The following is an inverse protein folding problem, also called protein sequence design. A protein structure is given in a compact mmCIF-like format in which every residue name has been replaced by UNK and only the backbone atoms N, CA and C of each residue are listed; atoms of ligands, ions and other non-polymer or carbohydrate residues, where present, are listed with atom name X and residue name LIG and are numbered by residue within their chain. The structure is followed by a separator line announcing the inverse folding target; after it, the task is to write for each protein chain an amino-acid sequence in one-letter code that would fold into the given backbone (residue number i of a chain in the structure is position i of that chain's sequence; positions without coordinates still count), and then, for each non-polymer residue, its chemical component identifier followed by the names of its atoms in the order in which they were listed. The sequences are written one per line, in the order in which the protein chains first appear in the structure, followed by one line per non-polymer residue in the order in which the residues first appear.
data_IF_601864702039
#
_entry.id   IF_601864702039
#
_cell.length_a   1.000
_cell.length_b   1.000
_cell.length_c   1.000
_cell.angle_alpha   90.00
_cell.angle_beta   90.00
_cell.angle_gamma   90.00
#
_symmetry.space_group_name_H-M   'P 1'
#
loop_
_entity.id
_entity.type
_entity.pdbx_description
1 polymer ?
#
# COMPACT_ATOMS: atom_id res chain seq x y z
N UNK A 1 26.38 -18.30 5.34
CA UNK A 1 26.83 -16.72 5.29
C UNK A 1 27.95 -17.21 4.39
N UNK A 2 28.96 -18.31 4.26
CA UNK A 2 29.92 -18.63 2.91
C UNK A 2 29.58 -18.62 1.59
N UNK A 3 28.37 -19.65 1.57
CA UNK A 3 28.11 -19.37 -0.28
C UNK A 3 27.36 -18.28 -0.59
N UNK A 4 27.05 -16.90 -0.15
CA UNK A 4 26.48 -15.82 -0.33
C UNK A 4 27.71 -14.80 -0.36
N UNK A 5 28.83 -15.09 0.02
CA UNK A 5 29.93 -14.45 0.36
C UNK A 5 30.48 -14.98 -1.28
N UNK A 6 30.72 -15.74 -1.19
CA UNK A 6 31.34 -16.05 -2.93
C UNK A 6 30.40 -16.38 -3.61
N UNK A 7 29.40 -15.48 -3.63
CA UNK A 7 28.22 -15.68 -4.98
C UNK A 7 27.52 -16.51 -5.21
N UNK A 8 27.66 -17.61 -4.48
CA UNK A 8 27.17 -18.96 -4.80
C UNK A 8 25.34 -18.94 -4.02
N UNK A 9 24.47 -20.22 -4.41
CA UNK A 9 23.25 -20.23 -3.86
C UNK A 9 23.36 -21.51 -3.05
N UNK A 10 22.58 -21.96 -2.16
CA UNK A 10 22.44 -23.18 -1.62
C UNK A 10 21.21 -23.24 -1.34
N UNK A 11 20.61 -24.51 -1.79
CA UNK A 11 19.23 -24.51 -1.57
C UNK A 11 19.36 -25.91 -1.75
N UNK A 12 17.87 -26.88 -0.91
CA UNK A 12 18.25 -27.70 -0.27
C UNK A 12 17.15 -29.07 -1.60
N UNK A 13 17.56 -30.00 -1.59
CA UNK A 13 17.04 -31.05 -2.78
C UNK A 13 16.17 -32.29 -1.94
N UNK A 14 15.20 -32.67 -1.64
CA UNK A 14 14.56 -33.75 -1.30
C UNK A 14 14.04 -35.27 -1.96
N UNK A 15 14.67 -35.90 -1.04
CA UNK A 15 13.96 -37.76 -1.63
C UNK A 15 12.87 -37.77 -1.91
N UNK A 16 11.88 -37.10 -0.70
CA UNK A 16 10.63 -36.88 -0.69
C UNK A 16 10.26 -35.52 -0.04
N UNK A 17 8.97 -35.19 -0.54
CA UNK A 17 8.40 -33.78 0.35
C UNK A 17 7.16 -33.80 0.67
N UNK A 18 6.63 -33.44 1.52
CA UNK A 18 5.53 -34.06 2.26
C UNK A 18 5.45 -32.92 3.12
N UNK A 19 4.70 -31.94 3.76
CA UNK A 19 4.44 -30.46 4.32
C UNK A 19 3.09 -31.16 5.19
N UNK A 20 2.53 -32.27 4.69
CA UNK A 20 1.54 -32.82 6.25
C UNK A 20 1.91 -34.20 7.04
N UNK A 21 3.40 -33.95 6.90
CA UNK A 21 4.27 -34.69 7.75
C UNK A 21 4.37 -34.19 8.97
N UNK A 22 4.32 -32.76 9.11
CA UNK A 22 5.10 -31.95 9.68
C UNK A 22 6.67 -31.96 10.51
N UNK A 23 7.12 -31.74 9.38
CA UNK A 23 8.70 -32.41 9.48
C UNK A 23 9.26 -30.77 9.26
N UNK A 24 9.80 -30.36 10.61
CA UNK A 24 10.54 -28.92 11.04
C UNK A 24 11.10 -28.27 9.68
N UNK A 25 12.16 -29.33 9.12
CA UNK A 25 13.03 -28.96 7.98
C UNK A 25 12.52 -28.84 6.57
N UNK A 26 11.42 -29.29 6.26
CA UNK A 26 10.69 -29.66 5.38
C UNK A 26 9.64 -27.98 4.87
N UNK A 27 8.74 -27.73 6.53
CA UNK A 27 8.33 -26.50 6.67
C UNK A 27 9.60 -25.33 6.23
N UNK A 28 10.23 -25.22 7.21
CA UNK A 28 11.21 -24.56 7.20
C UNK A 28 11.81 -24.30 5.69
N UNK A 29 12.29 -25.01 5.26
CA UNK A 29 12.72 -24.75 3.32
C UNK A 29 11.71 -24.09 2.42
N UNK A 30 10.37 -24.63 2.96
CA UNK A 30 9.39 -24.45 1.83
C UNK A 30 9.40 -23.19 1.97
N UNK A 31 8.58 -22.63 3.29
CA UNK A 31 8.75 -21.45 3.85
C UNK A 31 9.57 -20.06 3.06
N UNK A 32 10.64 -20.72 4.01
CA UNK A 32 12.19 -19.75 3.45
C UNK A 32 12.33 -19.80 1.71
N UNK A 33 11.94 -20.46 0.86
CA UNK A 33 11.96 -20.72 -0.61
C UNK A 33 11.15 -20.41 -1.48
N UNK A 34 10.94 -19.23 -1.22
CA UNK A 34 9.42 -18.46 -1.63
C UNK A 34 8.30 -19.73 -2.14
N UNK A 35 8.19 -20.71 -1.09
CA UNK A 35 7.26 -21.87 -1.04
C UNK A 35 7.00 -22.51 -2.61
N UNK A 36 8.66 -22.99 -2.34
CA UNK A 36 8.92 -23.93 -3.51
C UNK A 36 9.44 -24.82 -2.66
N UNK A 37 9.61 -25.86 -3.13
CA UNK A 37 10.61 -27.32 -2.55
C UNK A 37 11.11 -28.02 -3.74
N UNK A 38 12.38 -28.82 -4.22
CA UNK A 38 12.67 -29.54 -5.11
C UNK A 38 12.75 -30.98 -4.29
N UNK A 39 12.23 -31.95 -5.56
CA UNK A 39 12.59 -33.33 -5.03
C UNK A 39 13.29 -34.29 -6.43
N UNK A 40 13.51 -34.86 -6.21
CA UNK A 40 14.68 -35.83 -6.62
C UNK A 40 14.03 -36.91 -6.51
N UNK A 41 13.80 -37.89 -7.43
CA UNK A 41 13.04 -39.25 -7.37
C UNK A 41 13.99 -40.36 -8.51
N UNK A 42 13.52 -41.59 -7.95
CA UNK A 42 13.88 -42.22 -9.54
C UNK A 42 13.46 -41.41 -10.96
N UNK A 43 12.08 -41.39 -10.86
CA UNK A 43 11.55 -40.96 -12.18
C UNK A 43 11.88 -39.95 -13.15
N UNK A 44 12.32 -39.04 -11.72
CA UNK A 44 12.57 -37.16 -12.09
C UNK A 44 14.44 -38.10 -12.79
N UNK A 45 15.13 -38.55 -12.11
CA UNK A 45 16.52 -39.08 -13.00
C UNK A 45 16.57 -40.03 -14.49
N UNK A 46 15.60 -40.72 -14.49
CA UNK A 46 14.66 -41.55 -15.78
C UNK A 46 14.68 -40.41 -17.01
N UNK A 47 13.76 -39.25 -16.50
CA UNK A 47 13.00 -38.45 -16.94
C UNK A 47 14.09 -37.57 -17.94
N UNK A 48 15.35 -36.92 -16.28
CA UNK A 48 16.34 -36.56 -16.99
C UNK A 48 17.73 -37.01 -18.11
N UNK A 49 17.67 -38.33 -17.95
CA UNK A 49 18.22 -38.92 -18.77
C UNK A 49 17.59 -39.21 -20.16
N UNK A 50 16.08 -39.00 -19.77
CA UNK A 50 15.86 -38.96 -21.75
C UNK A 50 15.53 -37.89 -21.93
N UNK A 51 15.64 -36.92 -20.90
CA UNK A 51 15.64 -35.64 -22.32
C UNK A 51 17.16 -34.71 -22.06
N UNK A 52 18.05 -35.30 -21.52
CA UNK A 52 19.13 -34.81 -21.84
C UNK A 52 19.16 -33.74 -20.61
N UNK A 53 18.67 -33.40 -19.90
CA UNK A 53 18.21 -31.91 -19.33
C UNK A 53 18.77 -32.59 -17.26
N UNK A 54 19.07 -31.86 -16.65
CA UNK A 54 18.37 -32.18 -15.18
C UNK A 54 16.79 -31.69 -14.90
N UNK A 55 16.34 -32.70 -14.43
CA UNK A 55 14.65 -32.27 -14.23
C UNK A 55 14.49 -32.75 -12.86
N UNK A 56 13.80 -31.71 -12.43
CA UNK A 56 13.22 -31.39 -10.39
C UNK A 56 11.88 -31.32 -10.67
N UNK A 57 10.99 -32.53 -9.94
CA UNK A 57 9.63 -32.07 -9.54
C UNK A 57 9.66 -31.27 -8.95
N UNK A 58 9.36 -29.71 -8.99
CA UNK A 58 8.87 -28.60 -8.20
C UNK A 58 7.71 -28.58 -7.16
N UNK A 59 7.77 -28.37 -6.34
CA UNK A 59 6.24 -28.49 -5.53
C UNK A 59 6.14 -27.30 -5.46
N UNK A 60 5.39 -26.43 -5.77
CA UNK A 60 5.01 -25.37 -4.71
C UNK A 60 3.45 -25.02 -4.59
N UNK A 61 3.01 -23.77 -4.02
CA UNK A 61 1.41 -23.61 -3.63
C UNK A 61 1.31 -22.34 -4.02
N UNK A 62 -0.18 -21.71 -4.57
CA UNK A 62 -0.61 -20.05 -4.73
C UNK A 62 -0.72 -19.71 -3.51
N UNK A 63 -0.36 -18.44 -3.35
CA UNK A 63 -1.10 -17.45 -2.32
C UNK A 63 -2.67 -17.26 -2.11
N UNK A 64 -3.13 -17.64 -1.12
CA UNK A 64 -4.33 -17.66 -1.04
C UNK A 64 -4.76 -15.43 -0.43
N UNK A 65 -6.10 -15.59 -0.65
CA UNK A 65 -6.56 -14.12 -0.23
C UNK A 65 -7.02 -14.30 1.20
N UNK A 66 -6.02 -13.19 1.96
CA UNK A 66 -6.58 -13.55 3.49
C UNK A 66 -5.21 -14.14 4.09
N UNK A 67 -4.02 -14.27 3.41
CA UNK A 67 -2.73 -14.83 3.80
C UNK A 67 -2.65 -16.42 3.90
N UNK A 68 -1.83 -16.77 3.96
CA UNK A 68 -1.51 -18.42 3.70
C UNK A 68 -1.09 -19.05 2.40
N UNK A 69 -1.03 -20.47 2.37
CA UNK A 69 -1.06 -21.23 0.82
C UNK A 69 -2.33 -22.19 0.67
N UNK A 70 -1.98 -21.92 -0.61
CA UNK A 70 -3.23 -23.11 -1.29
C UNK A 70 -2.67 -24.08 -1.17
N UNK A 71 -3.48 -25.09 -1.96
CA UNK A 71 -2.97 -26.92 -2.70
C UNK A 71 -1.90 -25.82 -3.37
N UNK A 72 -0.90 -27.67 -2.63
CA UNK A 72 0.65 -27.91 -3.24
C UNK A 72 0.03 -28.48 -4.85
N UNK A 73 0.98 -27.48 -5.46
CA UNK A 73 0.73 -28.40 -7.03
C UNK A 73 2.59 -28.50 -7.32
N UNK A 74 2.48 -29.61 -8.45
CA UNK A 74 3.53 -30.36 -8.50
C UNK A 74 3.68 -30.21 -9.76
N UNK A 75 4.95 -30.10 -10.10
CA UNK A 75 5.42 -30.18 -11.71
C UNK A 75 6.54 -30.72 -11.96
N UNK A 76 7.22 -30.94 -12.82
CA UNK A 76 8.37 -31.58 -13.45
C UNK A 76 8.71 -30.47 -14.39
N UNK A 77 10.07 -29.96 -14.03
CA UNK A 77 10.81 -28.87 -14.77
C UNK A 77 11.95 -29.18 -14.51
N UNK A 78 12.53 -28.43 -15.92
CA UNK A 78 14.41 -28.61 -16.30
C UNK A 78 14.74 -27.40 -15.07
N UNK A 79 15.65 -27.60 -14.34
CA UNK A 79 17.00 -26.83 -13.60
C UNK A 79 16.77 -25.33 -14.32
N UNK A 80 17.07 -25.25 -15.51
CA UNK A 80 17.17 -24.25 -16.40
C UNK A 80 16.25 -23.19 -15.86
N UNK A 81 15.04 -23.60 -15.76
CA UNK A 81 13.83 -23.16 -15.87
C UNK A 81 13.39 -22.34 -14.49
N UNK A 82 14.55 -23.14 -13.68
CA UNK A 82 14.56 -22.18 -12.16
C UNK A 82 14.76 -20.74 -11.89
N UNK A 83 14.27 -20.17 -11.43
CA UNK A 83 14.82 -18.57 -10.83
C UNK A 83 15.78 -18.87 -9.92
N UNK A 84 16.81 -18.17 -9.87
CA UNK A 84 18.39 -18.30 -8.93
C UNK A 84 18.58 -17.25 -8.83
N UNK A 85 17.93 -16.74 -7.61
CA UNK A 85 18.11 -15.50 -6.34
C UNK A 85 18.95 -15.75 -5.35
N UNK A 86 20.69 -15.53 -5.97
CA UNK A 86 21.76 -15.22 -5.34
C UNK A 86 21.53 -14.47 -4.26
N UNK A 87 21.10 -13.13 -4.08
CA UNK A 87 21.08 -11.81 -3.35
C UNK A 87 19.52 -12.40 -2.04
N UNK A 88 18.68 -13.03 -2.27
CA UNK A 88 17.79 -13.74 -1.14
C UNK A 88 17.99 -15.12 -0.49
N UNK A 89 18.99 -15.89 -1.48
CA UNK A 89 19.38 -17.10 -1.39
C UNK A 89 18.29 -18.20 -1.69
N UNK A 90 17.62 -17.92 -2.26
CA UNK A 90 16.40 -18.61 -3.08
C UNK A 90 16.47 -19.16 -4.43
N UNK A 91 16.27 -20.39 -4.36
CA UNK A 91 15.72 -21.28 -5.83
C UNK A 91 14.27 -21.60 -6.15
N UNK A 92 13.10 -21.29 -7.23
CA UNK A 92 12.19 -21.03 -7.19
C UNK A 92 11.26 -21.65 -8.76
N UNK A 93 10.67 -22.00 -8.85
CA UNK A 93 9.47 -21.91 -9.97
C UNK A 93 8.70 -21.25 -10.42
N UNK A 94 8.44 -21.33 -9.08
CA UNK A 94 6.87 -20.49 -9.06
C UNK A 94 7.14 -18.73 -8.05
N UNK A 95 6.92 -18.04 -8.66
CA UNK A 95 7.44 -17.10 -7.90
C UNK A 95 5.72 -16.86 -6.88
N UNK A 96 5.81 -17.07 -5.69
CA UNK A 96 4.75 -16.96 -4.77
C UNK A 96 4.80 -15.45 -4.44
N UNK A 97 5.87 -14.57 -3.97
CA UNK A 97 6.01 -13.29 -3.00
C UNK A 97 5.48 -12.56 -4.41
N UNK A 98 5.83 -12.79 -5.63
CA UNK A 98 5.38 -11.61 -6.56
C UNK A 98 4.02 -11.67 -7.11
N UNK A 99 3.53 -13.06 -6.76
CA UNK A 99 2.03 -13.36 -7.25
C UNK A 99 0.82 -13.47 -6.20
N UNK A 100 2.00 -13.41 -4.82
CA UNK A 100 1.11 -12.43 -3.50
C UNK A 100 1.05 -10.91 -3.65
N UNK A 101 2.27 -10.44 -4.33
CA UNK A 101 1.74 -8.76 -4.11
C UNK A 101 0.53 -8.60 -5.44
N UNK A 102 1.02 -9.01 -6.34
CA UNK A 102 -0.30 -8.77 -7.61
C UNK A 102 -1.78 -8.88 -7.23
N UNK A 103 -1.93 -10.15 -6.39
CA UNK A 103 -3.37 -10.42 -5.72
C UNK A 103 -3.74 -9.60 -5.02
N UNK A 104 -2.78 -9.35 -3.83
CA UNK A 104 -2.99 -8.24 -2.73
C UNK A 104 -3.48 -6.81 -3.48
N UNK A 105 -2.71 -6.25 -4.86
CA UNK A 105 -2.88 -5.06 -5.48
C UNK A 105 -4.08 -5.20 -6.43
N UNK A 106 -4.23 -6.33 -7.25
CA UNK A 106 -6.00 -6.47 -7.59
C UNK A 106 -7.40 -6.18 -6.38
N UNK A 107 -6.89 -7.07 -6.02
CA UNK A 107 -7.67 -6.92 -4.60
C UNK A 107 -8.14 -5.46 -3.74
N UNK A 108 -7.39 -4.97 -3.77
CA UNK A 108 -7.39 -3.41 -3.14
C UNK A 108 -7.49 -2.44 -4.72
N UNK A 109 -7.25 -2.52 -5.69
CA UNK A 109 -7.84 -2.15 -7.10
C UNK A 109 -9.28 -2.19 -7.49
N UNK A 110 -9.65 -3.26 -7.30
CA UNK A 110 -11.29 -4.03 -7.18
C UNK A 110 -12.25 -2.94 -5.85
N UNK A 111 -11.36 -3.35 -5.02
CA UNK A 111 -11.66 -2.10 -3.67
C UNK A 111 -11.65 -0.54 -3.94
N UNK A 112 -11.07 -0.22 -4.26
CA UNK A 112 -10.61 1.38 -4.93
C UNK A 112 -11.96 1.57 -5.83
N UNK A 113 -12.41 1.10 -6.76
CA UNK A 113 -13.34 1.29 -7.68
C UNK A 113 -14.24 1.18 -7.40
N UNK A 114 -14.66 -0.12 -6.28
CA UNK A 114 -16.27 -0.25 -6.06
C UNK A 114 -16.62 1.00 -5.11
N UNK A 115 -15.85 1.50 -4.51
CA UNK A 115 -15.91 2.73 -3.39
C UNK A 115 -15.80 4.38 -4.15
N UNK A 116 -15.41 4.01 -5.64
CA UNK A 116 -15.77 5.45 -6.24
C UNK A 116 -17.10 6.21 -6.34
N UNK A 117 -18.10 5.69 -6.41
CA UNK A 117 -19.16 6.28 -6.62
C UNK A 117 -19.57 7.09 -5.33
N UNK A 118 -19.28 6.21 -4.12
CA UNK A 118 -19.27 6.95 -2.67
C UNK A 118 -18.15 8.08 -2.21
N UNK A 119 -17.22 8.02 -2.97
CA UNK A 119 -16.15 9.14 -3.12
C UNK A 119 -16.80 10.28 -3.72
N UNK A 120 -16.88 9.93 -4.75
CA UNK A 120 -17.25 11.06 -6.34
C UNK A 120 -18.51 12.01 -5.54
N UNK A 121 -19.53 10.95 -4.66
CA UNK A 121 -20.88 11.81 -3.84
C UNK A 121 -20.40 12.67 -2.65
N UNK A 122 -19.64 12.03 -2.12
CA UNK A 122 -19.07 13.06 -0.60
C UNK A 122 -18.50 13.74 -1.39
N UNK A 123 -17.81 14.21 -2.54
CA UNK A 123 -16.44 14.97 -2.87
C UNK A 123 -17.81 16.17 -3.60
N UNK A 124 -18.54 15.75 -4.12
CA UNK A 124 -19.66 16.60 -4.75
C UNK A 124 -20.52 17.10 -3.56
N UNK A 125 -20.98 16.26 -2.36
CA UNK A 125 -21.63 16.86 -1.35
C UNK A 125 -21.15 17.77 -0.43
N UNK A 126 -19.61 17.67 -0.40
CA UNK A 126 -18.62 18.25 1.18
C UNK A 126 -18.22 19.71 0.06
N UNK A 127 -17.82 19.61 -1.06
CA UNK A 127 -17.78 20.93 -1.54
C UNK A 127 -18.80 21.91 -2.25
N UNK A 128 -20.16 21.43 -2.32
CA UNK A 128 -21.15 22.04 -2.69
C UNK A 128 -21.31 22.53 -1.17
N UNK A 129 -21.71 21.91 -0.11
CA UNK A 129 -21.62 22.80 1.24
C UNK A 129 -20.70 23.76 1.86
N UNK A 130 -19.49 23.33 1.66
CA UNK A 130 -18.40 24.45 1.70
C UNK A 130 -18.49 25.97 1.04
N UNK A 131 -18.96 25.50 0.17
CA UNK A 131 -19.36 26.70 -0.87
C UNK A 131 -20.90 27.75 -0.54
N UNK A 132 -22.09 26.87 -0.23
CA UNK A 132 -23.64 27.42 0.13
C UNK A 132 -24.01 27.19 1.08
N UNK A 133 -23.19 26.63 1.97
CA UNK A 133 -23.84 26.62 3.72
C UNK A 133 -24.98 25.78 3.68
N UNK A 134 -25.62 25.27 2.57
CA UNK A 134 -26.97 24.20 2.52
C UNK A 134 -26.24 23.07 3.20
N UNK A 135 -27.33 22.70 4.24
CA UNK A 135 -27.42 21.64 4.89
C UNK A 135 -28.79 20.60 3.99
N UNK A 136 -28.68 19.55 3.67
CA UNK A 136 -29.13 18.40 3.20
C UNK A 136 -29.77 17.48 3.90
N UNK A 137 -29.99 17.21 5.25
CA UNK A 137 -30.11 15.97 6.31
C UNK A 137 -30.24 14.48 5.39
N UNK A 138 -30.45 14.35 4.43
CA UNK A 138 -31.19 13.30 3.72
C UNK A 138 -30.49 12.87 3.32
N UNK A 139 -29.22 12.94 2.56
CA UNK A 139 -27.65 13.28 1.97
C UNK A 139 -26.90 12.56 2.65
N UNK A 140 -27.48 13.30 4.30
CA UNK A 140 -25.88 13.35 5.02
C UNK A 140 -26.27 12.10 5.56
N UNK A 141 -27.87 11.75 6.03
CA UNK A 141 -28.13 10.37 6.51
C UNK A 141 -27.87 9.33 5.52
N UNK A 142 -27.72 9.21 4.48
CA UNK A 142 -27.27 8.46 3.85
C UNK A 142 -26.07 7.70 3.32
N UNK A 143 -24.87 8.98 3.25
CA UNK A 143 -23.41 9.23 3.29
C UNK A 143 -23.56 8.39 4.92
N UNK A 144 -23.62 8.83 5.67
CA UNK A 144 -23.38 7.91 6.90
C UNK A 144 -23.54 6.64 6.87
N UNK A 145 -24.74 5.90 5.95
CA UNK A 145 -24.96 4.73 6.11
C UNK A 145 -23.92 3.64 5.01
N UNK A 146 -23.82 4.60 3.78
CA UNK A 146 -22.71 3.82 2.80
C UNK A 146 -21.54 4.13 3.37
N UNK A 147 -20.47 5.24 4.26
CA UNK A 147 -19.38 4.94 4.69
C UNK A 147 -19.67 4.09 5.89
N UNK A 148 -20.65 3.78 6.62
CA UNK A 148 -20.61 2.54 7.79
C UNK A 148 -20.53 1.37 6.86
N UNK A 149 -21.24 1.42 5.76
CA UNK A 149 -20.65 -0.18 4.94
C UNK A 149 -19.53 -0.78 4.77
N UNK A 150 -18.70 0.51 4.17
CA UNK A 150 -16.89 -0.05 4.12
C UNK A 150 -17.01 0.72 5.40
N UNK A 151 -17.01 0.42 6.48
CA UNK A 151 -16.06 0.34 7.72
C UNK A 151 -15.86 1.47 8.35
N UNK A 152 -16.26 2.72 7.79
CA UNK A 152 -15.89 4.18 7.94
C UNK A 152 -17.30 4.70 8.74
N UNK A 153 -17.00 4.92 9.97
CA UNK A 153 -18.52 5.63 11.09
C UNK A 153 -17.90 7.37 10.84
N UNK A 154 -19.10 8.13 10.09
CA UNK A 154 -19.02 9.20 10.22
C UNK A 154 -20.13 9.92 11.37
N UNK A 155 -19.52 11.22 11.91
CA UNK A 155 -19.75 12.09 12.53
C UNK A 155 -21.79 12.05 12.84
N UNK A 156 -22.62 12.41 13.60
CA UNK A 156 -23.76 12.34 13.86
C UNK A 156 -24.26 13.54 12.84
N UNK A 157 -23.29 14.99 12.88
CA UNK A 157 -23.45 15.73 12.39
C UNK A 157 -22.58 16.26 11.61
N UNK A 158 -22.80 16.74 10.56
CA UNK A 158 -21.45 17.37 9.41
C UNK A 158 -20.75 18.37 9.69
N UNK A 159 -21.07 19.14 10.54
CA UNK A 159 -20.06 20.08 11.51
C UNK A 159 -19.12 19.66 12.15
N UNK A 160 -19.31 18.34 12.53
CA UNK A 160 -18.18 17.67 13.33
C UNK A 160 -17.06 16.90 12.35
N UNK A 161 -17.36 16.86 11.56
CA UNK A 161 -16.47 16.47 10.36
C UNK A 161 -14.61 17.54 10.58
N UNK A 162 -13.66 16.50 10.87
CA UNK A 162 -12.58 17.36 10.38
C UNK A 162 -12.43 18.24 9.33
N UNK A 163 -13.14 19.59 9.54
CA UNK A 163 -13.20 19.96 7.81
C UNK A 163 -11.66 20.90 7.62
N UNK A 164 -10.79 21.04 8.59
CA UNK A 164 -9.35 21.92 8.24
C UNK A 164 -8.74 20.46 7.24
N UNK A 165 -8.85 19.42 7.97
CA UNK A 165 -8.12 18.12 6.83
C UNK A 165 -8.97 18.31 5.52
N UNK A 166 -10.23 17.75 5.79
CA UNK A 166 -10.47 17.77 4.21
C UNK A 166 -10.26 18.76 3.35
N UNK A 167 -10.60 20.61 3.59
CA UNK A 167 -10.41 21.23 3.20
C UNK A 167 -8.81 21.44 2.41
N UNK A 168 -7.87 21.09 2.88
CA UNK A 168 -6.12 20.60 3.16
C UNK A 168 -6.52 19.98 2.00
N UNK A 169 -6.82 18.64 2.16
CA UNK A 169 -6.66 17.64 0.78
C UNK A 169 -7.30 17.57 -0.40
N UNK A 170 -8.69 18.09 -0.28
CA UNK A 170 -9.65 18.54 -1.35
C UNK A 170 -9.03 20.27 -2.31
N UNK A 171 -8.23 20.82 -1.54
CA UNK A 171 -7.45 21.88 -1.74
C UNK A 171 -6.57 21.45 -2.50
N UNK A 172 -6.02 20.80 -2.48
CA UNK A 172 -3.87 19.99 -2.63
C UNK A 172 -4.65 18.97 -4.28
N UNK A 173 -5.89 18.28 -3.82
CA UNK A 173 -6.70 17.40 -5.25
C UNK A 173 -6.56 18.50 -6.14
N UNK A 174 -7.13 19.30 -6.05
CA UNK A 174 -8.29 20.43 -6.81
C UNK A 174 -7.11 21.35 -7.46
N UNK A 175 -6.08 21.47 -6.69
CA UNK A 175 -4.78 22.59 -6.91
C UNK A 175 -5.65 24.44 -6.93
N UNK A 176 -6.13 24.16 -5.76
CA UNK A 176 -7.45 25.55 -6.01
C UNK A 176 -8.04 25.19 -4.18
N UNK A 177 -8.20 26.41 -3.72
CA UNK A 177 -8.88 26.55 -2.64
C UNK A 177 -10.27 25.63 -2.24
N UNK A 178 -10.44 25.21 -1.65
CA UNK A 178 -11.54 24.63 -1.22
C UNK A 178 -12.06 24.98 0.46
N UNK A 179 -13.14 25.38 0.72
CA UNK A 179 -13.54 25.96 2.02
C UNK A 179 -13.17 26.80 3.25
N UNK A 180 -12.33 27.66 2.20
CA UNK A 180 -11.75 28.96 3.08
C UNK A 180 -11.27 30.11 1.89
N UNK A 181 -11.55 31.05 2.54
CA UNK A 181 -11.46 33.18 1.40
C UNK A 181 -10.04 33.00 1.81
N UNK A 182 -8.94 31.83 1.09
CA UNK A 182 -8.00 32.31 0.83
C UNK A 182 -7.85 32.55 -0.86
N UNK A 183 -7.12 33.67 -1.47
CA UNK A 183 -6.76 34.12 -2.74
C UNK A 183 -6.03 33.05 -3.49
N UNK A 184 -4.56 32.17 -2.99
CA UNK A 184 -4.51 31.37 -3.39
C UNK A 184 -3.79 30.23 -2.77
N UNK A 185 -3.36 29.19 -3.80
CA UNK A 185 -3.19 27.55 -2.61
C UNK A 185 -1.70 27.94 -1.62
N UNK A 186 -1.22 28.94 -1.75
CA UNK A 186 0.08 29.13 -1.07
C UNK A 186 -0.42 29.40 -0.01
N UNK A 187 -1.58 30.18 0.35
CA UNK A 187 -2.32 30.32 1.87
C UNK A 187 -2.70 29.32 2.41
N UNK A 188 -3.13 28.23 2.29
CA UNK A 188 -3.32 27.01 2.36
C UNK A 188 -2.26 26.40 2.98
N UNK A 189 -1.17 25.94 2.51
CA UNK A 189 0.30 25.68 3.32
C UNK A 189 0.93 26.55 4.03
N UNK A 190 0.88 27.74 3.90
CA UNK A 190 0.93 28.69 5.05
C UNK A 190 0.18 28.20 6.65
N UNK A 191 -1.24 27.87 6.32
CA UNK A 191 -1.99 27.50 7.63
C UNK A 191 -2.25 26.55 7.89
N UNK A 192 -1.60 25.03 7.20
CA UNK A 192 -1.42 23.84 7.50
C UNK A 192 -0.17 23.80 8.52
N UNK A 193 0.94 24.22 8.83
CA UNK A 193 1.64 24.17 9.80
C UNK A 193 1.65 25.13 10.54
N UNK A 194 0.75 26.17 10.82
CA UNK A 194 0.54 26.22 12.61
C UNK A 194 -0.77 25.81 13.33
N UNK A 195 -1.51 25.78 11.94
CA UNK A 195 -3.33 25.55 12.14
C UNK A 195 -3.86 23.46 12.37
N UNK A 196 -2.63 22.66 11.48
CA UNK A 196 -3.17 21.39 11.32
C UNK A 196 -1.60 20.94 11.81
N UNK A 197 -0.93 21.13 12.12
CA UNK A 197 0.37 20.37 12.18
C UNK A 197 0.45 19.11 12.15
N UNK A 198 -0.53 18.72 12.79
CA UNK A 198 -0.84 17.07 13.31
C UNK A 198 -0.96 16.67 12.08
N UNK A 199 -1.57 16.96 11.16
CA UNK A 199 -2.08 16.18 9.58
C UNK A 199 -0.98 16.83 8.30
N UNK A 200 0.26 17.27 8.91
CA UNK A 200 1.37 17.53 7.79
C UNK A 200 1.48 16.17 7.04
N UNK A 201 1.59 14.90 7.79
CA UNK A 201 2.15 13.93 6.89
C UNK A 201 1.30 13.76 5.88
N UNK A 202 -0.65 14.14 5.54
CA UNK A 202 -1.30 13.70 4.52
C UNK A 202 -1.28 14.83 3.57
N UNK A 203 -1.13 15.71 4.22
CA UNK A 203 -0.69 17.08 3.05
C UNK A 203 0.57 16.94 2.47
N UNK A 204 1.85 16.34 3.19
CA UNK A 204 3.03 15.87 1.86
C UNK A 204 3.07 14.99 1.20
N UNK A 205 2.02 14.23 1.91
CA UNK A 205 1.82 12.76 0.67
C UNK A 205 0.76 13.05 -0.73
N UNK A 206 -0.03 14.37 -0.26
CA UNK A 206 -1.28 14.83 -1.01
C UNK A 206 -0.51 16.00 -2.26
N UNK A 207 0.88 16.18 -1.61
CA UNK A 207 1.24 17.05 -2.44
C UNK A 207 2.30 16.84 -2.84
N UNK A 208 2.84 15.16 -3.28
CA UNK A 208 3.15 14.22 -3.36
C UNK A 208 2.59 13.70 -4.22
N UNK A 209 1.87 13.24 -4.60
CA UNK A 209 0.54 12.33 -5.22
C UNK A 209 -0.04 13.05 -6.07
N UNK A 210 -0.51 14.46 -5.91
CA UNK A 210 -1.17 14.88 -7.03
C UNK A 210 -0.08 16.27 -7.09
N UNK A 211 0.96 15.96 -7.18
CA UNK A 211 2.12 17.17 -7.97
C UNK A 211 1.99 18.44 -7.67
N UNK A 212 1.65 18.89 -6.57
CA UNK A 212 1.45 20.61 -6.45
C UNK A 212 2.78 21.27 -5.67
N UNK A 213 3.80 20.06 -5.94
CA UNK A 213 5.19 21.19 -5.28
C UNK A 213 5.30 22.34 -6.01
N UNK A 214 5.30 22.46 -7.82
CA UNK A 214 5.24 22.63 -8.38
C UNK A 214 4.40 24.11 -8.10
N UNK A 215 3.21 24.34 -8.13
CA UNK A 215 2.10 25.01 -7.85
C UNK A 215 2.53 26.17 -6.38
N UNK A 216 3.23 25.37 -5.09
CA UNK A 216 3.23 26.20 -4.38
C UNK A 216 4.82 27.25 -4.29
N UNK A 217 6.03 26.59 -5.28
CA UNK A 217 7.13 27.34 -5.61
C UNK A 217 6.67 28.38 -6.59
N UNK A 218 5.58 28.46 -7.58
CA UNK A 218 5.09 29.29 -8.19
C UNK A 218 4.65 30.72 -7.67
N UNK A 219 3.88 30.09 -6.08
CA UNK A 219 3.08 30.96 -5.43
C UNK A 219 4.02 31.62 -4.30
N UNK A 220 5.21 31.12 -3.87
CA UNK A 220 5.76 31.29 -2.90
C UNK A 220 6.98 32.45 -3.20
N UNK A 221 6.51 33.61 -3.66
CA UNK A 221 7.63 34.28 -4.04
C UNK A 221 8.32 35.02 -3.42
N UNK A 222 7.98 34.81 -1.81
CA UNK A 222 8.66 35.28 -0.82
C UNK A 222 9.93 34.42 -0.47
N UNK A 223 9.44 33.67 -0.77
CA UNK A 223 10.19 32.00 0.02
C UNK A 223 10.29 31.37 1.35
N UNK A 224 8.99 32.55 1.94
CA UNK A 224 8.83 31.80 3.31
C UNK A 224 8.33 30.78 3.78
N UNK A 225 7.58 30.01 2.92
CA UNK A 225 6.94 28.76 3.01
C UNK A 225 8.09 27.61 2.95
N UNK A 226 9.07 28.37 1.98
CA UNK A 226 10.55 26.96 1.94
C UNK A 226 11.28 27.90 3.09
N UNK A 227 11.48 28.52 3.83
CA UNK A 227 12.09 28.42 5.28
C UNK A 227 11.08 27.83 6.41
N UNK A 228 9.59 28.01 6.31
CA UNK A 228 8.89 26.95 7.25
C UNK A 228 9.01 25.59 7.03
N UNK A 229 9.41 25.23 5.75
CA UNK A 229 9.65 23.88 5.57
C UNK A 229 11.42 23.21 6.13
N UNK A 230 11.47 23.87 5.74
CA UNK A 230 12.98 23.74 6.63
C UNK A 230 13.06 23.80 8.10
N UNK A 231 12.23 24.59 8.67
CA UNK A 231 11.85 24.95 10.18
C UNK A 231 11.33 23.81 10.45
N UNK A 232 10.04 23.24 10.26
CA UNK A 232 9.60 22.32 10.60
C UNK A 232 9.93 20.54 10.06
N UNK A 233 10.82 20.44 9.18
CA UNK A 233 11.76 19.45 9.08
C UNK A 233 12.66 18.91 10.42
N UNK A 234 13.30 20.12 10.74
CA UNK A 234 14.26 19.73 11.71
C UNK A 234 13.59 19.33 13.27
N UNK A 235 12.68 20.34 13.37
CA UNK A 235 11.38 19.96 14.52
C UNK A 235 10.94 18.03 14.22
N UNK A 236 10.53 17.85 13.56
CA UNK A 236 10.11 16.52 13.34
C UNK A 236 11.37 15.46 13.57
N UNK A 237 12.30 15.84 12.90
CA UNK A 237 13.46 14.91 13.20
C UNK A 237 14.23 15.06 14.70
N UNK A 238 13.86 16.21 15.21
CA UNK A 238 14.10 16.58 16.49
C UNK A 238 12.89 15.56 17.60
N UNK A 239 11.56 15.21 17.15
CA UNK A 239 10.95 14.54 17.50
C UNK A 239 10.14 15.62 18.69
N UNK A 240 9.70 16.86 18.17
CA UNK A 240 8.91 17.69 18.39
C UNK A 240 7.21 17.05 18.85
N UNK A 241 6.93 17.01 20.11
CA UNK A 241 5.54 16.32 20.08
C UNK A 241 4.00 17.32 19.49
N UNK A 242 4.91 18.33 19.27
CA UNK A 242 3.65 19.35 18.40
C UNK A 242 3.53 18.87 17.01
N UNK A 243 4.29 18.35 16.33
CA UNK A 243 4.48 17.46 14.65
C UNK A 243 3.93 16.39 14.88
N UNK A 244 3.89 15.66 16.15
CA UNK A 244 3.80 14.01 16.03
C UNK A 244 1.83 13.73 15.27
N UNK A 245 2.02 12.82 14.31
CA UNK A 245 0.73 12.19 13.32
C UNK A 245 -0.19 12.06 14.33
N UNK A 246 -1.02 12.94 13.91
CA UNK A 246 -2.57 12.48 14.34
C UNK A 246 -3.28 11.50 13.21
N UNK A 247 -3.39 10.23 13.53
CA UNK A 247 -4.03 9.24 12.75
C UNK A 247 -5.45 8.73 12.95
N UNK A 248 -5.99 9.91 13.65
CA UNK A 248 -7.46 9.31 14.29
C UNK A 248 -8.24 9.42 12.93
N UNK A 249 -8.13 9.85 11.95
CA UNK A 249 -8.78 9.90 10.81
C UNK A 249 -8.12 8.90 9.55
N UNK A 250 -7.48 8.44 9.68
CA UNK A 250 -6.98 7.41 8.69
C UNK A 250 -7.85 6.74 8.12
N UNK A 251 -8.97 5.78 8.59
CA UNK A 251 -10.15 5.19 7.54
C UNK A 251 -10.48 6.10 6.94
N UNK A 252 -11.26 7.51 7.50
CA UNK A 252 -11.96 8.19 6.51
C UNK A 252 -10.59 8.70 5.90
N UNK A 253 -9.45 9.34 5.43
CA UNK A 253 -8.72 9.71 4.70
C UNK A 253 -8.38 8.79 3.68
N UNK A 254 -8.29 7.34 4.48
CA UNK A 254 -8.24 6.15 3.03
C UNK A 254 -9.27 5.94 2.07
N UNK A 255 -10.64 6.05 3.11
CA UNK A 255 -11.50 5.61 1.99
C UNK A 255 -11.59 6.54 1.09
N UNK A 256 -11.37 8.11 1.14
CA UNK A 256 -12.14 9.62 0.20
C UNK A 256 -10.67 9.94 -0.51
N UNK A 257 -8.94 9.16 0.14
CA UNK A 257 -8.09 9.53 -0.66
C UNK A 257 -7.15 8.36 -0.79
N UNK A 258 -7.54 7.24 -1.25
CA UNK A 258 -6.64 6.11 -1.63
C UNK A 258 -5.50 6.06 -2.25
N UNK A 259 -5.31 7.00 -2.91
CA UNK A 259 -4.15 7.55 -3.67
C UNK A 259 -3.05 7.92 -2.80
N UNK A 260 -3.16 8.47 -1.97
CA UNK A 260 -2.33 9.08 -1.03
C UNK A 260 -1.31 7.25 0.18
N UNK A 261 -2.17 6.59 0.07
CA UNK A 261 -1.33 5.57 1.04
C UNK A 261 -0.90 4.40 0.42
N UNK A 262 -0.35 4.52 -1.03
CA UNK A 262 0.26 4.04 -2.09
C UNK A 262 0.19 2.42 -1.86
N UNK A 263 1.28 1.42 -1.95
CA UNK A 263 0.43 0.22 -1.90
C UNK A 263 0.58 -0.56 -0.27
N UNK A 264 0.50 0.19 0.93
CA UNK A 264 0.38 -0.24 2.29
C UNK A 264 -1.10 -1.03 2.59
N UNK A 265 -0.76 -1.74 2.66
CA UNK A 265 -2.12 -2.86 3.13
C UNK A 265 -2.80 -1.86 4.17
N UNK A 266 -4.45 -1.88 3.68
CA UNK A 266 -5.26 -1.24 4.68
C UNK A 266 -5.50 -1.79 6.10
#
# INVERSE_FOLDING_TARGET
EFYRQEGGLLFWVFARFDLGARRLTQEDVFYNNNRNAFVVTQATRDESLRQQKFMLECVWAEPMLGGGVGELRRELVAFEALTLDTAAQRAYHFDFDRERARLVREVRERRVARQRPLRDTFEAWYTARVTTSEDDPKTWGQLRRDFAGEGVVLPEYPGMLPRGLLNVLYSTKRGRVVGWDYSNFIQIAHHVEPGLRQYLHYFRAALKTYERAELIRSEDVSGKWAAKVAEYKARIQQGDPAYAADRTHDALVRLLFPELFGDEPA
#
